data_IF_968287991265
#
_entry.id   IF_968287991265
#
_cell.length_a   1.000
_cell.length_b   1.000
_cell.length_c   1.000
_cell.angle_alpha   90.00
_cell.angle_beta   90.00
_cell.angle_gamma   90.00
#
_symmetry.space_group_name_H-M   'P 1'
#
loop_
_entity.id
_entity.type
_entity.pdbx_description
1 polymer ?
#
# COMPACT_ATOMS: atom_id res chain seq x y z
N UNK A 1 -16.67 -8.83 0.87
CA UNK A 1 -15.34 -8.37 0.99
C UNK A 1 -15.37 -6.89 1.82
N UNK A 2 -14.31 -7.08 3.01
CA UNK A 2 -14.48 -6.03 3.62
C UNK A 2 -12.96 -5.40 3.85
N UNK A 3 -12.62 -3.87 3.40
CA UNK A 3 -11.46 -3.27 3.82
C UNK A 3 -11.69 -2.40 5.01
N UNK A 4 -10.19 -2.62 5.83
CA UNK A 4 -10.45 -1.75 6.78
C UNK A 4 -9.59 -1.03 7.13
N UNK A 5 -9.49 0.13 6.45
CA UNK A 5 -8.27 0.96 6.57
C UNK A 5 -8.77 2.83 6.18
N UNK A 6 -7.98 3.47 6.82
CA UNK A 6 -8.45 4.86 7.16
C UNK A 6 -8.08 5.88 5.25
N UNK A 7 -7.07 4.40 4.46
CA UNK A 7 -6.91 5.70 3.12
C UNK A 7 -7.82 5.15 2.31
N UNK A 8 -9.02 6.22 2.44
CA UNK A 8 -10.56 5.76 1.44
C UNK A 8 -10.09 5.99 0.19
N UNK A 9 -9.06 6.34 -0.64
CA UNK A 9 -8.57 6.27 -1.87
C UNK A 9 -8.23 5.33 -2.49
N UNK A 10 -7.02 4.85 -1.96
CA UNK A 10 -6.65 3.35 -2.13
C UNK A 10 -7.46 1.97 -1.93
N UNK A 11 -7.97 1.93 -0.80
CA UNK A 11 -9.24 0.98 -0.68
C UNK A 11 -10.45 1.17 -2.16
N UNK A 12 -10.81 2.70 -2.10
CA UNK A 12 -11.67 2.98 -3.22
C UNK A 12 -11.65 1.99 -4.67
N UNK A 13 -10.35 2.07 -4.83
CA UNK A 13 -9.71 1.82 -6.06
C UNK A 13 -9.44 0.17 -6.10
N UNK A 14 -9.37 -0.45 -4.79
CA UNK A 14 -9.35 -1.94 -4.67
C UNK A 14 -10.22 -2.46 -4.82
N UNK A 15 -11.84 -1.45 -4.04
CA UNK A 15 -12.93 -2.01 -4.34
C UNK A 15 -13.76 -2.27 -5.73
N UNK A 16 -13.27 -1.02 -6.18
CA UNK A 16 -13.53 -0.94 -7.66
C UNK A 16 -13.47 -2.11 -8.76
N UNK A 17 -12.48 -1.94 -8.41
CA UNK A 17 -11.13 -2.98 -9.60
C UNK A 17 -11.39 -4.16 -8.75
N UNK A 18 -11.68 -4.77 -7.95
CA UNK A 18 -12.07 -6.06 -7.58
C UNK A 18 -13.30 -6.41 -6.93
N UNK A 19 -14.25 -5.86 -6.89
CA UNK A 19 -15.58 -5.45 -6.53
C UNK A 19 -16.25 -7.14 -7.30
N UNK A 20 -16.15 -7.11 -8.65
CA UNK A 20 -16.00 -8.16 -9.90
C UNK A 20 -15.41 -9.08 -9.62
N UNK A 21 -14.39 -9.30 -8.85
CA UNK A 21 -13.59 -10.63 -9.31
C UNK A 21 -13.60 -10.84 -7.98
N UNK A 22 -13.74 -10.85 -6.47
CA UNK A 22 -13.96 -11.12 -5.02
C UNK A 22 -14.86 -11.85 -5.07
N UNK A 23 -16.29 -11.84 -5.81
CA UNK A 23 -17.48 -12.86 -5.46
C UNK A 23 -18.04 -13.59 -4.46
N UNK A 24 -16.56 -14.75 -4.67
CA UNK A 24 -16.60 -15.73 -4.06
C UNK A 24 -15.39 -15.90 -3.14
N UNK A 25 -14.78 -15.03 -2.18
CA UNK A 25 -13.86 -15.40 -1.30
C UNK A 25 -14.28 -14.52 -0.72
N UNK A 26 -14.48 -15.06 0.48
CA UNK A 26 -14.34 -14.33 2.16
C UNK A 26 -12.78 -13.31 2.42
N UNK A 27 -12.65 -12.58 2.04
CA UNK A 27 -11.43 -12.08 2.12
C UNK A 27 -11.30 -10.54 3.11
N UNK A 28 -10.87 -10.14 3.99
CA UNK A 28 -10.84 -8.81 4.50
C UNK A 28 -9.27 -8.13 3.82
N UNK A 29 -9.09 -7.01 3.24
CA UNK A 29 -8.37 -6.43 2.76
C UNK A 29 -7.80 -5.70 3.72
N UNK A 30 -6.54 -5.57 4.33
CA UNK A 30 -6.25 -4.30 5.02
C UNK A 30 -4.73 -3.70 4.27
N UNK A 31 -4.42 -2.52 4.23
CA UNK A 31 -3.77 -2.13 3.02
C UNK A 31 -3.50 -0.48 3.62
N UNK A 32 -3.41 -0.49 5.16
CA UNK A 32 -3.04 0.76 5.90
C UNK A 32 -1.39 0.67 6.60
N UNK A 33 -0.43 1.07 5.72
CA UNK A 33 0.72 1.43 6.61
C UNK A 33 0.67 2.75 6.97
N UNK A 34 0.83 2.95 8.53
CA UNK A 34 1.15 4.57 9.22
C UNK A 34 2.18 4.88 7.77
N UNK A 35 1.91 6.09 7.60
CA UNK A 35 2.33 7.16 7.02
C UNK A 35 3.82 8.07 7.80
N UNK A 36 4.76 7.46 6.97
CA UNK A 36 5.80 8.00 7.07
C UNK A 36 6.21 9.74 7.64
N UNK A 37 5.70 9.96 6.72
CA UNK A 37 6.08 11.64 6.59
C UNK A 37 5.90 12.24 7.83
N UNK A 38 5.46 11.56 8.29
CA UNK A 38 5.31 12.64 10.04
C UNK A 38 6.28 11.96 11.26
N UNK A 39 6.92 11.50 11.08
CA UNK A 39 7.65 11.74 11.97
C UNK A 39 7.34 10.07 12.82
N UNK A 40 7.75 9.06 13.27
CA UNK A 40 7.30 8.10 13.67
C UNK A 40 6.70 7.83 15.00
N UNK A 41 5.15 8.73 14.85
CA UNK A 41 4.47 8.36 16.44
C UNK A 41 4.44 7.25 17.14
N UNK A 42 5.40 7.21 18.27
CA UNK A 42 5.68 5.69 18.89
C UNK A 42 3.82 5.26 18.98
N UNK A 43 3.13 5.99 19.58
CA UNK A 43 1.35 5.68 20.32
C UNK A 43 0.41 5.49 18.99
N UNK A 44 1.23 5.99 17.60
CA UNK A 44 0.55 5.32 16.10
C UNK A 44 0.35 4.58 15.92
N UNK A 45 1.74 3.59 15.97
CA UNK A 45 2.39 2.25 15.79
C UNK A 45 1.72 1.56 16.81
N UNK A 46 1.60 1.68 18.04
CA UNK A 46 0.95 0.82 19.13
C UNK A 46 -0.42 0.68 18.50
N UNK A 47 -1.49 1.64 18.59
CA UNK A 47 -2.79 1.48 18.02
C UNK A 47 -2.75 0.39 16.42
N UNK A 48 -2.04 0.75 15.68
CA UNK A 48 -1.62 0.16 14.18
C UNK A 48 -1.56 -1.20 14.79
N UNK A 49 -0.92 -1.10 15.23
CA UNK A 49 -0.31 -3.21 16.16
C UNK A 49 -2.10 -3.40 16.67
N UNK A 50 -2.55 -2.66 17.66
CA UNK A 50 -3.43 -3.04 18.23
C UNK A 50 -4.77 -3.74 17.40
N UNK A 51 -4.96 -1.98 16.31
CA UNK A 51 -6.20 -2.98 15.18
C UNK A 51 -5.88 -3.97 14.58
N UNK A 52 -4.59 -4.49 13.96
CA UNK A 52 -4.27 -5.63 13.34
C UNK A 52 -4.60 -6.40 14.23
N UNK A 53 -4.11 -6.60 15.49
CA UNK A 53 -4.46 -7.75 16.10
C UNK A 53 -6.05 -8.10 16.44
N UNK A 54 -7.46 -6.78 16.37
CA UNK A 54 -8.31 -7.21 16.55
C UNK A 54 -8.68 -7.44 15.35
N UNK A 55 -8.16 -7.01 14.03
CA UNK A 55 -8.60 -7.60 12.90
C UNK A 55 -8.55 -8.91 12.43
N UNK A 56 -7.04 -9.91 12.80
CA UNK A 56 -6.49 -11.31 12.76
C UNK A 56 -8.01 -12.21 14.01
N UNK A 57 -7.98 -11.20 14.89
CA UNK A 57 -9.33 -12.00 15.52
C UNK A 57 -10.52 -12.11 15.27
N UNK A 58 -11.00 -11.12 14.39
CA UNK A 58 -12.24 -10.88 13.96
C UNK A 58 -12.17 -11.74 12.26
N UNK A 59 -11.24 -12.11 11.82
CA UNK A 59 -10.82 -12.56 10.63
C UNK A 59 -11.25 -14.49 10.70
N UNK A 60 -10.39 -14.75 11.97
CA UNK A 60 -10.14 -15.67 12.29
C UNK A 60 -12.17 -16.27 12.74
N UNK A 61 -12.92 -15.47 13.22
CA UNK A 61 -13.96 -15.81 14.08
C UNK A 61 -15.07 -16.03 12.76
N UNK A 62 -14.89 -14.85 11.62
CA UNK A 62 -15.44 -14.84 10.45
C UNK A 62 -15.42 -16.03 9.24
N UNK A 63 -14.16 -16.33 9.87
CA UNK A 63 -13.70 -17.40 8.34
C UNK A 63 -12.96 -16.49 7.29
N UNK A 64 -12.43 -15.40 7.49
CA UNK A 64 -12.38 -14.59 6.33
C UNK A 64 -10.77 -14.75 6.29
N UNK A 65 -10.46 -14.69 5.00
CA UNK A 65 -8.83 -14.84 4.65
C UNK A 65 -8.53 -13.21 4.81
N UNK A 66 -7.21 -13.08 5.68
CA UNK A 66 -6.63 -11.79 5.88
C UNK A 66 -5.66 -11.57 5.15
N UNK A 67 -5.63 -10.40 3.80
CA UNK A 67 -4.92 -10.17 2.80
C UNK A 67 -4.53 -8.91 3.51
N UNK A 68 -2.85 -8.61 3.94
CA UNK A 68 -2.42 -7.94 4.27
C UNK A 68 -1.28 -7.42 3.78
N UNK A 69 -1.48 -5.74 3.19
CA UNK A 69 -0.47 -5.10 2.15
C UNK A 69 0.12 -4.10 2.79
N UNK A 70 1.69 -4.82 2.79
CA UNK A 70 2.50 -4.03 3.18
C UNK A 70 3.95 -3.45 2.52
N UNK A 71 4.55 -2.80 2.31
CA UNK A 71 5.57 -2.14 1.88
C UNK A 71 6.96 -2.89 1.91
N UNK A 72 7.37 -3.37 0.52
CA UNK A 72 8.67 -3.79 0.25
C UNK A 72 10.23 -3.36 1.17
N UNK A 73 10.05 -2.00 1.78
CA UNK A 73 10.74 -1.50 2.39
C UNK A 73 10.58 -2.67 3.53
N UNK A 74 10.28 -3.25 4.23
CA UNK A 74 10.05 -4.23 5.34
C UNK A 74 11.46 -5.29 5.13
N UNK A 75 11.54 -5.77 3.92
CA UNK A 75 12.03 -6.91 3.65
C UNK A 75 13.70 -6.57 3.19
N UNK A 76 14.16 -5.03 3.37
CA UNK A 76 15.12 -4.50 3.11
C UNK A 76 15.71 -3.93 4.70
N UNK A 77 17.00 -4.06 5.42
CA UNK A 77 17.20 -3.53 6.74
C UNK A 77 17.73 -2.46 6.29
N UNK A 78 17.22 -1.21 5.97
CA UNK A 78 17.42 0.45 5.95
C UNK A 78 16.79 0.52 7.55
N UNK A 79 18.12 1.18 8.09
CA UNK A 79 17.81 1.74 9.73
C UNK A 79 17.17 3.06 10.02
N UNK A 80 16.77 3.37 8.78
CA UNK A 80 16.54 4.89 8.38
C UNK A 80 15.08 4.84 9.18
N UNK A 81 14.01 3.65 9.22
CA UNK A 81 12.84 3.90 10.12
C UNK A 81 12.70 2.46 10.89
N UNK A 82 13.67 2.54 11.93
CA UNK A 82 14.38 1.40 12.96
C UNK A 82 12.81 0.81 13.66
N UNK A 83 12.07 1.68 14.24
CA UNK A 83 10.95 2.12 15.07
C UNK A 83 9.65 1.32 14.05
N UNK A 84 9.18 1.89 12.47
CA UNK A 84 8.38 1.26 11.96
C UNK A 84 8.57 -0.01 11.43
N UNK A 85 9.90 -0.38 11.00
CA UNK A 85 10.55 -1.65 10.74
C UNK A 85 9.88 -2.77 11.78
N UNK A 86 10.54 -2.01 12.97
CA UNK A 86 10.29 -3.08 14.11
C UNK A 86 9.21 -3.41 14.46
N UNK A 87 7.97 -2.80 14.03
CA UNK A 87 6.45 -2.39 14.45
C UNK A 87 5.82 -3.57 13.46
N UNK A 88 6.29 -3.23 12.25
CA UNK A 88 5.80 -4.28 10.95
C UNK A 88 6.13 -5.62 10.93
N UNK A 89 7.71 -6.21 11.20
CA UNK A 89 8.09 -6.90 11.43
C UNK A 89 7.35 -7.79 11.97
N UNK A 90 6.63 -7.22 13.64
CA UNK A 90 6.21 -7.58 14.50
C UNK A 90 4.69 -7.92 14.35
N UNK A 91 4.04 -7.22 13.58
CA UNK A 91 2.78 -7.40 12.70
C UNK A 91 2.68 -8.38 11.89
N UNK A 92 3.53 -8.94 10.82
CA UNK A 92 3.91 -10.02 10.24
C UNK A 92 4.24 -11.62 10.71
N UNK A 93 4.69 -11.32 12.35
CA UNK A 93 4.99 -12.44 13.13
C UNK A 93 3.31 -12.34 13.84
N UNK A 94 3.18 -11.74 14.14
CA UNK A 94 1.24 -11.92 14.71
C UNK A 94 0.40 -12.42 13.54
N UNK A 95 0.71 -11.82 12.43
CA UNK A 95 -0.39 -12.43 11.30
C UNK A 95 -0.04 -13.93 10.94
N UNK A 96 1.40 -14.65 11.08
CA UNK A 96 1.68 -15.77 10.86
C UNK A 96 1.13 -16.80 11.42
N UNK A 97 1.65 -15.95 13.23
CA UNK A 97 1.12 -17.45 14.05
C UNK A 97 -0.14 -17.13 14.35
N UNK A 98 -0.81 -15.99 14.43
CA UNK A 98 -2.38 -16.17 14.74
C UNK A 98 -3.58 -16.33 14.06
N UNK A 99 -2.89 -15.59 12.41
CA UNK A 99 -3.85 -15.89 11.41
C UNK A 99 -4.25 -17.50 10.99
N UNK A 100 -5.98 -17.89 10.97
CA UNK A 100 -5.77 -19.24 10.32
C UNK A 100 -5.83 -19.28 8.71
N UNK A 101 -6.35 -18.36 8.13
CA UNK A 101 -5.60 -17.67 6.98
C UNK A 101 -5.47 -16.26 6.37
N UNK A 102 -4.17 -16.40 5.76
CA UNK A 102 -4.00 -15.24 5.33
C UNK A 102 -2.75 -15.01 4.00
N UNK A 103 -2.52 -14.20 3.66
CA UNK A 103 -1.92 -13.74 2.58
C UNK A 103 -1.24 -12.19 3.20
N UNK A 104 0.52 -12.66 2.55
CA UNK A 104 0.86 -10.67 2.96
C UNK A 104 1.38 -10.48 1.72
N UNK A 105 1.32 -9.59 1.23
CA UNK A 105 1.67 -8.76 0.09
C UNK A 105 2.36 -7.81 0.15
N UNK A 106 3.74 -7.72 -0.46
CA UNK A 106 4.46 -6.85 -0.41
C UNK A 106 4.52 -5.86 -1.45
N UNK A 107 3.56 -4.75 -1.40
CA UNK A 107 3.93 -3.96 -2.46
C UNK A 107 5.07 -2.75 -2.63
N UNK A 108 5.53 -2.70 -3.98
CA UNK A 108 6.40 -1.73 -4.30
C UNK A 108 6.35 -0.01 -4.21
N UNK A 109 6.72 0.65 -4.74
CA UNK A 109 6.30 1.89 -4.68
C UNK A 109 5.59 2.33 -5.69
N UNK A 110 4.18 2.46 -5.52
CA UNK A 110 3.30 2.89 -6.44
C UNK A 110 2.81 4.39 -7.00
N UNK A 111 3.36 4.62 -8.28
CA UNK A 111 2.39 5.80 -9.10
C UNK A 111 1.15 5.47 -9.68
N UNK A 112 0.38 6.25 -9.67
CA UNK A 112 -0.72 6.74 -9.74
C UNK A 112 -0.99 8.16 -10.22
N UNK A 113 -1.89 8.68 -10.59
CA UNK A 113 -2.67 10.00 -10.73
C UNK A 113 -3.50 10.33 -10.30
N UNK A 114 -3.59 9.36 -9.18
CA UNK A 114 -4.96 10.09 -8.17
C UNK A 114 -3.73 10.69 -6.70
N UNK A 115 -4.32 10.97 -5.92
CA UNK A 115 -3.67 11.59 -4.79
C UNK A 115 -3.17 10.45 -3.63
N UNK A 116 -2.17 9.23 -3.98
CA UNK A 116 -1.81 8.54 -3.19
C UNK A 116 -0.88 8.40 -3.81
N UNK A 117 -0.57 7.31 -2.34
CA UNK A 117 1.14 6.65 -2.48
C UNK A 117 1.99 7.86 -2.45
N UNK A 118 2.87 7.73 -3.31
CA UNK A 118 4.17 8.76 -3.51
C UNK A 118 3.66 9.41 -4.26
N UNK A 119 2.46 9.38 -5.61
CA UNK A 119 1.95 10.60 -5.94
C UNK A 119 1.63 11.64 -5.34
N UNK A 120 1.34 11.45 -3.72
CA UNK A 120 0.95 12.25 -2.87
C UNK A 120 2.38 13.42 -2.50
N UNK A 121 3.38 12.51 -2.40
CA UNK A 121 4.37 13.09 -1.87
C UNK A 121 4.81 13.92 -2.93
N UNK A 122 4.79 12.81 -3.96
CA UNK A 122 5.74 14.02 -4.48
C UNK A 122 5.08 15.89 -5.62
N UNK A 123 3.55 15.32 -5.07
CA UNK A 123 2.86 16.79 -5.31
C UNK A 123 3.12 17.69 -4.46
N UNK A 124 3.55 17.81 -3.23
CA UNK A 124 3.77 18.50 -2.01
C UNK A 124 4.88 18.57 -2.19
N UNK A 125 6.32 17.92 -3.17
CA UNK A 125 7.76 17.93 -2.91
C UNK A 125 7.89 19.82 -3.22
N UNK A 126 8.46 20.34 -2.35
CA UNK A 126 9.41 21.51 -3.05
C UNK A 126 10.81 21.32 -2.78
N UNK A 127 10.89 20.64 -2.09
CA UNK A 127 12.68 20.48 -2.11
C UNK A 127 13.60 19.78 -3.19
N UNK A 128 14.30 20.69 -3.72
CA UNK A 128 15.13 20.39 -4.90
C UNK A 128 15.77 19.32 -5.35
N UNK A 129 16.79 19.36 -4.31
CA UNK A 129 17.18 18.14 -3.82
C UNK A 129 16.79 16.33 -3.99
N UNK A 130 15.62 16.26 -3.30
CA UNK A 130 14.53 15.14 -3.14
C UNK A 130 14.11 15.02 -4.73
N UNK A 131 13.55 16.17 -5.00
CA UNK A 131 12.97 15.95 -6.98
C UNK A 131 14.13 15.34 -7.83
N UNK A 132 15.34 15.55 -7.52
CA UNK A 132 16.57 15.09 -8.16
C UNK A 132 16.70 13.52 -7.65
N UNK A 133 16.40 12.98 -7.05
CA UNK A 133 16.27 11.55 -6.37
C UNK A 133 15.80 10.67 -7.77
N UNK A 134 16.61 9.99 -7.97
CA UNK A 134 15.60 8.80 -9.12
C UNK A 134 15.17 7.73 -7.96
N UNK A 135 13.87 7.49 -8.50
CA UNK A 135 13.29 5.98 -8.05
C UNK A 135 12.76 5.17 -8.71
N UNK A 136 12.49 4.35 -7.97
CA UNK A 136 12.35 2.60 -8.68
C UNK A 136 10.74 2.88 -8.66
N UNK A 137 9.59 2.92 -9.36
CA UNK A 137 8.40 2.43 -9.06
C UNK A 137 7.87 1.36 -10.30
N UNK A 138 6.27 1.16 -9.58
CA UNK A 138 5.46 0.18 -10.63
C UNK A 138 3.96 1.57 -10.63
N UNK A 139 3.21 1.52 -11.81
CA UNK A 139 2.07 1.76 -12.45
C UNK A 139 1.00 1.29 -11.58
N UNK A 140 0.49 1.98 -10.60
CA UNK A 140 -0.69 1.16 -9.92
C UNK A 140 -1.79 0.02 -11.05
N UNK A 141 -1.85 0.09 -11.69
CA UNK A 141 -2.67 -0.67 -13.04
C UNK A 141 -1.73 -1.82 -13.35
N UNK A 142 -0.56 -1.85 -13.39
CA UNK A 142 0.11 -2.68 -13.33
C UNK A 142 0.40 -3.85 -11.85
N UNK A 143 0.45 -3.36 -10.89
CA UNK A 143 0.62 -3.62 -9.50
C UNK A 143 -1.17 -4.40 -9.64
N UNK A 144 -2.16 -3.56 -9.62
CA UNK A 144 -3.58 -4.42 -9.72
C UNK A 144 -3.68 -5.71 -10.28
N UNK A 145 -3.23 -5.52 -11.37
CA UNK A 145 -3.07 -6.89 -12.27
C UNK A 145 -2.94 -8.34 -11.91
N UNK A 146 -1.04 -7.65 -11.23
CA UNK A 146 -0.22 -9.24 -10.50
C UNK A 146 -1.22 -9.19 -9.16
N UNK A 147 -1.90 -7.96 -8.23
CA UNK A 147 -2.66 -8.35 -7.34
C UNK A 147 -3.18 -9.67 -7.20
N UNK A 148 -4.47 -9.04 -8.70
CA UNK A 148 -6.07 -9.90 -9.03
C UNK A 148 -5.13 -11.69 -8.82
N UNK A 149 -4.11 -12.12 -9.61
CA UNK A 149 -3.88 -13.18 -10.02
C UNK A 149 -3.06 -13.62 -8.71
N UNK A 150 -2.18 -12.44 -7.98
CA UNK A 150 -1.77 -12.80 -6.59
C UNK A 150 -1.87 -13.06 -5.27
N UNK A 151 -3.09 -12.94 -4.96
CA UNK A 151 -3.49 -12.38 -3.37
C UNK A 151 -4.26 -13.24 -2.75
N UNK A 152 -3.79 -14.51 -3.21
CA UNK A 152 -4.22 -15.64 -2.58
C UNK A 152 -3.14 -16.27 -2.32
N UNK A 153 -1.86 -16.22 -2.61
CA UNK A 153 -0.53 -16.68 -2.02
C UNK A 153 -0.31 -16.03 -0.68
N UNK A 154 0.41 -16.86 0.14
CA UNK A 154 0.37 -17.03 1.35
C UNK A 154 1.51 -15.86 1.61
N UNK A 155 2.17 -15.56 0.88
CA UNK A 155 3.24 -14.74 0.68
C UNK A 155 3.48 -13.92 -1.04
N UNK A 156 3.26 -12.92 -0.95
CA UNK A 156 3.50 -12.25 -2.71
C UNK A 156 4.26 -11.46 -2.50
N UNK A 157 5.30 -11.39 -3.88
CA UNK A 157 6.29 -10.29 -3.61
C UNK A 157 5.86 -9.80 -4.96
N UNK A 158 5.81 -8.45 -5.21
CA UNK A 158 5.72 -7.52 -6.68
C UNK A 158 6.79 -8.22 -7.77
N UNK A 159 6.50 -9.05 -8.85
CA UNK A 159 7.75 -9.02 -9.61
C UNK A 159 7.73 -8.51 -10.83
N UNK A 160 6.78 -7.90 -11.21
CA UNK A 160 6.55 -7.42 -12.56
C UNK A 160 7.46 -6.14 -12.86
N UNK A 161 7.14 -5.66 -14.04
CA UNK A 161 7.61 -4.56 -14.74
C UNK A 161 8.09 -2.91 -13.80
N UNK A 162 9.15 -2.82 -13.77
CA UNK A 162 9.13 -1.28 -12.58
C UNK A 162 10.04 -0.75 -13.66
N UNK A 163 9.75 0.45 -13.34
CA UNK A 163 10.24 1.90 -13.77
C UNK A 163 11.09 2.62 -13.13
N UNK A 164 12.14 3.24 -13.35
CA UNK A 164 12.95 4.33 -12.60
C UNK A 164 12.88 5.96 -13.32
N UNK A 165 12.92 7.11 -12.72
CA UNK A 165 12.44 8.08 -12.92
C UNK A 165 12.94 8.93 -11.81
N UNK A 166 13.23 10.43 -12.49
CA UNK A 166 13.26 11.50 -11.41
C UNK A 166 11.96 11.64 -10.86
N UNK A 167 11.69 12.26 -9.47
CA UNK A 167 10.63 12.22 -8.82
C UNK A 167 10.21 13.99 -9.36
N UNK A 168 10.70 14.74 -10.21
CA UNK A 168 10.72 15.68 -10.54
C UNK A 168 10.16 15.67 -12.15
N UNK A 169 10.14 14.55 -12.58
CA UNK A 169 9.64 13.76 -13.97
C UNK A 169 8.44 13.49 -14.08
N UNK A 170 8.23 12.55 -12.76
CA UNK A 170 6.82 12.08 -12.14
C UNK A 170 5.68 13.38 -11.54
N UNK A 171 6.60 14.46 -10.82
CA UNK A 171 5.63 15.46 -10.69
C UNK A 171 5.36 16.74 -12.10
N UNK A 172 5.71 16.64 -12.70
CA UNK A 172 5.45 16.94 -14.25
C UNK A 172 4.34 16.65 -14.94
N UNK A 173 4.43 15.14 -14.77
CA UNK A 173 3.38 13.71 -15.31
C UNK A 173 1.87 14.35 -14.76
N UNK A 174 1.91 13.93 -13.17
CA UNK A 174 1.27 15.01 -12.51
C UNK A 174 0.27 15.71 -12.96
N UNK A 175 1.04 17.25 -13.10
CA UNK A 175 0.54 18.36 -12.95
C UNK A 175 0.00 17.84 -14.47
N UNK A 176 0.79 17.83 -15.73
CA UNK A 176 -0.06 17.03 -17.27
C UNK A 176 -1.25 17.11 -17.04
N UNK A 177 -1.46 15.99 -16.34
CA UNK A 177 -2.91 15.48 -16.13
C UNK A 177 -4.13 15.76 -15.50
N UNK A 178 -3.20 16.78 -14.41
CA UNK A 178 -4.32 17.87 -14.12
C UNK A 178 -4.91 18.45 -15.08
N UNK A 179 -4.04 19.11 -15.82
CA UNK A 179 -4.64 20.43 -16.72
C UNK A 179 -5.72 19.05 -18.07
N UNK A 180 -4.99 18.20 -18.11
CA UNK A 180 -6.23 17.42 -19.28
C UNK A 180 -7.25 17.64 -18.51
N UNK A 181 -7.81 16.98 -16.99
CA UNK A 181 -8.87 16.31 -16.83
C UNK A 181 -9.88 18.00 -16.96
N UNK A 182 -9.01 18.94 -16.52
CA UNK A 182 -9.93 20.54 -16.35
C UNK A 182 -10.13 20.66 -18.11
N UNK A 183 -9.55 20.53 -18.85
CA UNK A 183 -9.76 20.49 -20.54
C UNK A 183 -10.66 19.79 -20.99
N UNK A 184 -10.96 18.66 -20.18
CA UNK A 184 -12.04 17.79 -20.77
C UNK A 184 -13.61 17.86 -19.90
N UNK A 185 -13.94 19.09 -19.10
CA UNK A 185 -14.81 19.18 -18.37
C UNK A 185 -15.59 20.73 -18.80
N UNK A 186 -15.10 20.99 -19.48
CA UNK A 186 -15.74 22.46 -20.78
C UNK A 186 -15.79 21.81 -22.27
#
# INVERSE_FOLDING_TARGET
MLLGTRDTNFNSYILNEFESYISDDDCFFHCNCPDNSEGTNFEKLIKHYLDISKIVHFCNIANYRLVYLTNESVLVNDDSDALYLACEKRILKLIKENSRSYSIIYKPTIFSYSDFGISKDIKNLTDKTLLNKTIEYVKMKDFLKWLKVNYKNKIGVYSGPRKESKMSELKELLKKNEDFKVLSFN
#
